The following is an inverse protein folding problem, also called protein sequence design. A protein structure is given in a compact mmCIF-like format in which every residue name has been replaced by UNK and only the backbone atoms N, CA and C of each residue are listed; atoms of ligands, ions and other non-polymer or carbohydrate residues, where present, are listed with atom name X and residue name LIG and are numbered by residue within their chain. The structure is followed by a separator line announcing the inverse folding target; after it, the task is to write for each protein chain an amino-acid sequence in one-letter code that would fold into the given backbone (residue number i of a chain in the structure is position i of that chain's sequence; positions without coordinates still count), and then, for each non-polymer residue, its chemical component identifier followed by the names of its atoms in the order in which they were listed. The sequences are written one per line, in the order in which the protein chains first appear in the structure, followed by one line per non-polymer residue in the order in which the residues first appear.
data_IF_598648031124
#
_entry.id   IF_598648031124
#
_cell.length_a   1.000
_cell.length_b   1.000
_cell.length_c   1.000
_cell.angle_alpha   90.00
_cell.angle_beta   90.00
_cell.angle_gamma   90.00
#
_symmetry.space_group_name_H-M   'P 1'
#
loop_
_entity.id
_entity.type
_entity.pdbx_description
1 polymer ?
#
# COMPACT_ATOMS: atom_id res chain seq x y z
N UNK A 1 -3.34 14.17 35.35
CA UNK A 1 -3.16 15.86 34.81
C UNK A 1 -3.38 15.48 33.12
N UNK A 2 -4.13 17.02 32.71
CA UNK A 2 -4.25 17.82 31.55
C UNK A 2 -4.92 16.39 30.41
N UNK A 3 -6.68 16.28 30.91
CA UNK A 3 -7.00 16.52 29.19
C UNK A 3 -6.90 16.98 28.42
N UNK A 4 -7.11 16.74 26.66
CA UNK A 4 -7.52 17.54 25.55
C UNK A 4 -7.68 18.87 25.93
N UNK A 5 -7.02 19.76 25.67
CA UNK A 5 -7.39 21.58 25.77
C UNK A 5 -7.31 21.81 24.40
N UNK A 6 -8.50 21.80 23.46
CA UNK A 6 -8.90 22.37 21.98
C UNK A 6 -8.23 23.99 22.99
N UNK A 7 -7.46 25.07 22.10
CA UNK A 7 -7.48 26.30 22.52
C UNK A 7 -8.27 27.34 22.73
N UNK A 8 -9.83 26.75 22.40
CA UNK A 8 -10.98 27.42 21.93
C UNK A 8 -11.97 28.24 23.79
N UNK A 9 -11.35 26.97 24.53
CA UNK A 9 -12.20 27.71 26.18
C UNK A 9 -11.15 29.13 26.69
N UNK A 10 -10.47 29.45 26.12
CA UNK A 10 -10.54 31.19 27.12
C UNK A 10 -10.77 32.53 26.05
N UNK A 11 -11.59 32.30 24.86
CA UNK A 11 -12.53 33.31 24.60
C UNK A 11 -12.85 34.14 25.40
N UNK A 12 -13.39 35.43 26.36
CA UNK A 12 -13.81 36.23 26.91
C UNK A 12 -15.46 36.17 26.25
N UNK A 13 -16.46 35.74 26.90
CA UNK A 13 -18.30 36.17 26.77
C UNK A 13 -18.41 37.97 26.59
N UNK A 14 -17.91 38.32 25.82
CA UNK A 14 -18.31 39.95 24.88
C UNK A 14 -18.62 39.57 23.77
N UNK A 15 -19.45 40.73 22.99
CA UNK A 15 -20.02 40.78 22.06
C UNK A 15 -19.31 41.25 20.69
N UNK A 16 -18.13 41.45 20.78
CA UNK A 16 -17.19 41.57 19.66
C UNK A 16 -16.70 40.06 19.44
N UNK A 17 -16.26 39.01 20.63
CA UNK A 17 -16.06 37.76 20.62
C UNK A 17 -16.42 36.59 19.51
N UNK A 18 -18.20 37.24 19.31
CA UNK A 18 -19.15 36.14 18.96
C UNK A 18 -18.87 36.10 17.48
N UNK A 19 -18.79 36.81 16.93
CA UNK A 19 -18.37 37.59 15.85
C UNK A 19 -17.04 36.83 15.38
N UNK A 20 -15.71 36.79 16.07
CA UNK A 20 -14.65 36.17 16.04
C UNK A 20 -14.28 34.56 15.59
N UNK A 21 -15.66 33.80 16.73
CA UNK A 21 -15.88 32.72 16.86
C UNK A 21 -16.39 32.08 15.83
N UNK A 22 -17.49 32.90 14.86
CA UNK A 22 -18.09 32.49 14.02
C UNK A 22 -17.00 32.73 12.90
N UNK A 23 -16.42 33.59 12.63
CA UNK A 23 -15.44 33.44 11.34
C UNK A 23 -14.21 32.60 11.77
N UNK A 24 -13.65 32.26 13.26
CA UNK A 24 -12.93 31.05 13.45
C UNK A 24 -13.71 29.61 12.59
N UNK A 25 -14.56 29.87 13.32
CA UNK A 25 -15.41 27.92 12.65
C UNK A 25 -15.83 28.19 11.55
N UNK A 26 -16.02 29.28 10.87
CA UNK A 26 -16.33 29.25 9.08
C UNK A 26 -14.89 28.73 8.59
N UNK A 27 -13.75 29.38 9.62
CA UNK A 27 -12.62 29.21 8.42
C UNK A 27 -12.50 27.51 8.75
N UNK A 28 -12.28 27.43 9.57
CA UNK A 28 -11.95 25.80 10.17
C UNK A 28 -12.98 24.97 9.37
N UNK A 29 -14.09 25.05 9.30
CA UNK A 29 -15.00 24.39 8.10
C UNK A 29 -14.62 24.33 7.00
N UNK A 30 -14.65 25.31 6.19
CA UNK A 30 -13.35 25.69 4.82
C UNK A 30 -12.28 24.67 4.72
N UNK A 31 -11.59 24.93 5.42
CA UNK A 31 -10.17 24.10 5.78
C UNK A 31 -10.46 22.67 5.57
N UNK A 32 -11.35 22.19 6.27
CA UNK A 32 -11.91 20.69 6.57
C UNK A 32 -12.64 20.13 4.98
N UNK A 33 -13.46 21.11 4.34
CA UNK A 33 -14.18 21.19 3.64
C UNK A 33 -13.15 20.84 1.90
N UNK A 34 -12.64 21.56 2.15
CA UNK A 34 -10.83 21.77 1.15
C UNK A 34 -9.95 20.53 1.24
N UNK A 35 -9.93 20.37 2.39
CA UNK A 35 -8.97 18.85 2.98
C UNK A 35 -9.77 17.45 2.10
N UNK A 36 -11.15 17.66 2.72
CA UNK A 36 -11.88 16.38 1.84
C UNK A 36 -11.96 16.56 0.94
N UNK A 37 -12.51 17.66 0.32
CA UNK A 37 -12.33 17.18 -1.29
C UNK A 37 -10.86 16.77 -2.26
N UNK A 38 -9.39 17.57 -1.67
CA UNK A 38 -8.45 17.01 -2.12
C UNK A 38 -8.58 15.26 -1.69
N UNK A 39 -8.24 15.42 -0.27
CA UNK A 39 -8.22 13.73 -0.70
C UNK A 39 -9.26 12.61 -1.08
N UNK A 40 -10.57 13.27 -1.23
CA UNK A 40 -11.47 12.57 -2.35
C UNK A 40 -10.67 12.35 -4.10
N UNK A 41 -10.50 13.71 -4.52
CA UNK A 41 -9.76 13.55 -5.73
C UNK A 41 -8.61 12.55 -6.35
N UNK A 42 -7.52 12.65 -4.84
CA UNK A 42 -6.50 12.05 -4.40
C UNK A 42 -6.48 10.30 -5.05
N UNK A 43 -7.94 10.41 -3.76
CA UNK A 43 -8.34 8.94 -4.07
C UNK A 43 -8.88 8.55 -5.66
N UNK A 44 -9.53 9.34 -5.87
CA UNK A 44 -9.89 8.72 -7.41
C UNK A 44 -9.27 8.60 -8.75
N UNK A 45 -8.00 9.79 -8.40
CA UNK A 45 -7.24 9.64 -9.33
C UNK A 45 -6.38 8.60 -8.93
N UNK A 46 -5.84 7.94 -7.88
CA UNK A 46 -5.12 6.97 -7.80
C UNK A 46 -5.91 5.32 -7.99
N UNK A 47 -7.34 5.70 -7.96
CA UNK A 47 -7.70 4.16 -8.38
C UNK A 47 -7.73 3.92 -10.09
N UNK A 48 -8.22 5.25 -10.61
CA UNK A 48 -8.39 5.64 -12.34
C UNK A 48 -6.96 4.77 -13.14
N UNK A 49 -5.94 5.54 -12.28
CA UNK A 49 -4.58 5.06 -12.72
C UNK A 49 -4.60 3.25 -12.54
N UNK A 50 -4.59 3.02 -11.46
CA UNK A 50 -4.87 1.28 -11.34
C UNK A 50 -5.96 0.81 -12.45
N UNK A 51 -6.65 1.44 -12.58
CA UNK A 51 -7.60 0.69 -13.52
C UNK A 51 -7.48 0.98 -14.59
N UNK A 52 -6.46 2.22 -15.00
CA UNK A 52 -5.41 1.63 -16.61
C UNK A 52 -4.54 1.05 -16.49
N UNK A 53 -3.83 0.79 -15.99
CA UNK A 53 -2.81 -0.27 -15.75
C UNK A 53 -3.46 -1.42 -15.65
N UNK A 54 -4.39 -1.85 -14.96
CA UNK A 54 -5.09 -3.75 -14.92
C UNK A 54 -6.15 -3.69 -16.11
N UNK A 55 -6.36 -2.30 -17.04
CA UNK A 55 -6.31 -2.51 -18.24
C UNK A 55 -5.57 -3.27 -19.46
N UNK A 56 -4.58 -2.77 -19.38
CA UNK A 56 -3.20 -2.98 -20.16
C UNK A 56 -2.52 -4.56 -20.12
N UNK A 57 -3.05 -5.13 -19.26
CA UNK A 57 -3.02 -6.19 -18.77
C UNK A 57 -4.06 -7.59 -19.43
N UNK A 58 -4.22 -8.48 -20.48
CA UNK A 58 -5.14 -9.15 -20.44
C UNK A 58 -5.37 -10.53 -19.37
N UNK A 59 -6.38 -10.83 -19.45
CA UNK A 59 -6.70 -11.58 -18.51
C UNK A 59 -6.15 -11.36 -16.70
N UNK A 60 -6.02 -12.89 -16.37
CA UNK A 60 -5.68 -12.69 -15.03
C UNK A 60 -7.26 -12.01 -13.93
N UNK A 61 -8.39 -12.48 -14.20
CA UNK A 61 -9.65 -12.10 -13.60
C UNK A 61 -9.70 -11.71 -12.31
N UNK A 62 -9.12 -13.12 -11.76
CA UNK A 62 -9.20 -13.20 -10.39
C UNK A 62 -8.23 -12.10 -9.63
N UNK A 63 -7.13 -11.83 -10.31
CA UNK A 63 -5.85 -11.32 -9.55
C UNK A 63 -6.29 -9.53 -9.51
N UNK A 64 -6.68 -9.36 -10.39
CA UNK A 64 -7.34 -8.28 -11.13
C UNK A 64 -8.50 -7.44 -9.97
N UNK A 65 -9.30 -8.68 -9.71
CA UNK A 65 -10.24 -8.49 -8.45
C UNK A 65 -10.01 -8.30 -7.11
N UNK A 66 -8.92 -9.15 -6.47
CA UNK A 66 -8.19 -8.80 -5.35
C UNK A 66 -7.51 -7.63 -5.57
N UNK A 67 -6.19 -7.53 -6.30
CA UNK A 67 -6.04 -6.16 -6.47
C UNK A 67 -7.09 -4.78 -6.20
N UNK A 68 -7.90 -4.91 -7.00
CA UNK A 68 -9.19 -4.06 -6.56
C UNK A 68 -9.30 -3.69 -4.95
N UNK A 69 -9.49 -4.94 -4.61
CA UNK A 69 -9.60 -5.31 -3.01
C UNK A 69 -8.90 -4.43 -2.47
N UNK A 70 -8.07 -5.18 -2.34
CA UNK A 70 -6.52 -3.96 -1.95
C UNK A 70 -6.62 -2.94 -1.76
N UNK A 71 -6.58 -2.25 -3.23
CA UNK A 71 -6.54 -0.90 -3.14
C UNK A 71 -7.56 -0.15 -2.09
N UNK A 72 -8.65 -0.89 -2.48
CA UNK A 72 -10.00 -0.05 -1.80
C UNK A 72 -9.58 -0.10 0.03
N UNK A 73 -8.99 -1.19 -0.08
CA UNK A 73 -8.48 -1.32 1.50
C UNK A 73 -7.75 -0.14 2.13
N UNK A 74 -6.82 0.20 1.27
CA UNK A 74 -5.95 0.50 1.59
C UNK A 74 -6.31 2.40 1.50
N UNK A 75 -7.12 2.53 0.69
CA UNK A 75 -8.17 4.14 0.79
C UNK A 75 -8.64 3.97 1.94
N UNK A 76 -9.37 3.36 2.28
CA UNK A 76 -9.76 3.24 3.66
C UNK A 76 -9.52 3.42 4.79
N UNK A 77 -8.01 2.76 4.76
CA UNK A 77 -7.03 2.51 6.16
C UNK A 77 -6.28 4.12 6.10
N UNK A 78 -6.00 4.85 4.97
CA UNK A 78 -5.37 6.24 4.63
C UNK A 78 -6.81 7.58 5.04
N UNK A 79 -8.09 6.71 4.75
CA UNK A 79 -8.36 7.81 5.72
C UNK A 79 -9.33 7.70 6.78
N UNK A 80 -8.99 6.42 7.40
CA UNK A 80 -9.10 6.10 9.12
C UNK A 80 -7.64 6.73 9.79
N UNK A 81 -6.51 6.64 9.07
CA UNK A 81 -5.62 7.51 9.41
C UNK A 81 -5.69 9.04 9.56
N UNK A 82 -6.05 9.35 8.70
CA UNK A 82 -6.89 10.93 8.81
C UNK A 82 -7.60 11.51 9.47
N UNK A 83 -8.30 10.77 10.01
CA UNK A 83 -9.44 10.71 10.92
C UNK A 83 -9.02 10.35 12.42
N UNK A 84 -7.38 10.20 12.68
CA UNK A 84 -6.86 9.91 13.77
C UNK A 84 -7.05 8.23 14.45
N UNK A 85 -7.47 7.32 13.63
CA UNK A 85 -8.30 5.95 13.63
C UNK A 85 -6.63 4.74 13.46
N UNK A 86 -6.37 4.49 14.92
CA UNK A 86 -6.12 3.06 14.49
C UNK A 86 -5.76 2.51 13.36
N UNK A 87 -4.75 1.96 12.87
CA UNK A 87 -5.05 1.00 11.47
C UNK A 87 -3.83 0.29 11.44
N UNK A 88 -4.16 -1.02 12.21
CA UNK A 88 -3.66 -2.14 12.13
C UNK A 88 -2.30 -2.11 10.93
N UNK A 89 -0.93 -2.55 11.02
CA UNK A 89 -0.31 -2.91 10.08
C UNK A 89 -0.84 -4.52 9.01
N UNK A 90 -1.02 -4.05 7.62
CA UNK A 90 -1.13 -4.69 6.95
C UNK A 90 0.26 -5.70 6.44
N UNK A 91 0.22 -7.36 6.72
CA UNK A 91 1.22 -7.84 5.79
C UNK A 91 1.16 -7.86 4.54
N UNK A 92 1.87 -7.46 4.34
CA UNK A 92 2.20 -8.58 2.27
C UNK A 92 1.60 -9.44 1.69
N UNK A 93 0.80 -9.92 1.17
CA UNK A 93 0.32 -10.97 0.26
C UNK A 93 1.99 -11.66 -0.23
N UNK A 94 1.65 -12.55 0.50
CA UNK A 94 2.59 -13.70 -0.36
C UNK A 94 1.98 -14.61 -1.72
N UNK A 95 2.24 -15.01 -2.82
CA UNK A 95 1.97 -15.51 -3.82
C UNK A 95 2.70 -16.47 -4.38
N UNK A 96 2.09 -17.34 -5.20
CA UNK A 96 2.62 -18.78 -5.86
C UNK A 96 2.33 -18.49 -7.33
N UNK A 97 3.01 -18.53 -8.43
CA UNK A 97 2.56 -18.14 -10.05
C UNK A 97 3.01 -19.50 -10.66
N UNK A 98 1.57 -20.50 -10.84
CA UNK A 98 1.79 -21.65 -11.02
C UNK A 98 1.97 -21.65 -12.66
N UNK A 99 2.28 -23.29 -13.36
CA UNK A 99 2.09 -23.77 -14.63
C UNK A 99 3.61 -24.10 -15.29
N UNK A 100 3.60 -23.87 -16.63
CA UNK A 100 4.55 -24.39 -17.14
C UNK A 100 5.99 -23.67 -17.20
N UNK A 101 6.99 -23.83 -18.08
CA UNK A 101 8.35 -22.63 -18.23
C UNK A 101 7.89 -21.94 -19.29
N UNK A 102 8.33 -21.10 -19.05
CA UNK A 102 7.61 -19.98 -20.35
C UNK A 102 6.73 -19.31 -20.62
N UNK A 103 5.89 -19.29 -19.79
CA UNK A 103 4.57 -19.28 -19.31
C UNK A 103 4.34 -17.82 -19.12
N UNK A 104 5.61 -16.77 -19.13
CA UNK A 104 5.52 -15.72 -18.45
C UNK A 104 5.39 -14.99 -17.24
N UNK A 105 5.60 -15.81 -16.17
CA UNK A 105 4.86 -16.09 -14.60
C UNK A 105 5.97 -14.62 -13.92
N UNK A 106 7.47 -14.66 -14.50
CA UNK A 106 8.59 -13.62 -14.24
C UNK A 106 7.93 -11.99 -14.82
N UNK A 107 7.36 -12.27 -15.70
CA UNK A 107 6.64 -11.06 -16.48
C UNK A 107 5.96 -10.53 -15.88
N UNK A 108 5.10 -11.45 -14.90
CA UNK A 108 3.39 -11.14 -14.67
C UNK A 108 3.84 -10.99 -13.18
N UNK A 109 4.92 -11.32 -12.26
CA UNK A 109 5.50 -10.77 -11.19
C UNK A 109 6.25 -9.63 -11.15
N UNK A 110 6.97 -9.34 -12.51
CA UNK A 110 7.30 -7.54 -12.25
C UNK A 110 6.00 -6.88 -12.36
N UNK A 111 5.47 -7.40 -13.50
CA UNK A 111 4.01 -6.12 -13.49
C UNK A 111 3.12 -5.95 -11.94
N UNK A 112 2.84 -7.17 -11.36
CA UNK A 112 2.69 -7.56 -10.00
C UNK A 112 3.29 -6.24 -8.71
N UNK A 113 4.54 -6.30 -8.64
CA UNK A 113 5.32 -5.53 -7.76
C UNK A 113 5.09 -4.04 -8.05
N UNK A 114 4.89 -3.70 -9.57
CA UNK A 114 4.30 -2.33 -9.95
C UNK A 114 3.03 -1.74 -8.93
N UNK A 115 1.73 -2.41 -9.29
CA UNK A 115 0.92 -2.83 -9.00
C UNK A 115 0.29 -2.29 -7.39
N UNK A 116 1.34 -3.95 -7.12
CA UNK A 116 1.30 -3.52 -5.33
C UNK A 116 2.23 -2.04 -4.38
N UNK A 117 3.12 -1.79 -5.50
CA UNK A 117 3.48 -0.45 -4.82
C UNK A 117 2.59 0.67 -5.41
N UNK A 118 2.23 0.89 -6.08
CA UNK A 118 1.42 1.65 -6.49
C UNK A 118 -0.22 1.71 -5.96
N UNK A 119 -0.38 0.49 -5.41
CA UNK A 119 -1.68 1.19 -4.28
C UNK A 119 -1.30 0.82 -2.64
N UNK A 120 -0.45 0.85 -2.41
CA UNK A 120 0.53 0.65 -1.19
C UNK A 120 0.81 -0.05 -0.29
N UNK A 121 0.10 -1.30 -1.31
CA UNK A 121 1.00 -2.24 -0.77
C UNK A 121 2.31 -2.60 0.12
N UNK A 122 2.78 -2.18 -1.09
CA UNK A 122 4.29 -2.54 -0.88
C UNK A 122 5.21 -1.16 -0.98
N UNK A 123 6.15 -1.19 -0.36
CA UNK A 123 7.24 -0.32 0.03
C UNK A 123 8.06 0.57 -1.24
N UNK A 124 7.97 -0.78 -2.48
CA UNK A 124 9.00 -0.72 -3.67
C UNK A 124 8.40 -1.31 -4.56
N UNK A 125 8.28 -1.36 -5.50
CA UNK A 125 8.22 -1.54 -7.31
C UNK A 125 9.14 -2.75 -7.75
N UNK A 126 10.40 -3.07 -6.74
CA UNK A 126 11.22 -3.70 -6.77
C UNK A 126 11.37 -5.41 -6.90
N UNK A 127 11.12 -5.69 -7.66
CA UNK A 127 11.30 -7.65 -8.18
C UNK A 127 12.42 -8.10 -7.83
N UNK A 128 12.81 -8.83 -7.01
CA UNK A 128 14.20 -9.50 -7.25
C UNK A 128 13.75 -11.04 -7.18
N UNK A 129 14.42 -11.24 -8.24
CA UNK A 129 14.43 -13.31 -9.19
C UNK A 129 15.11 -13.21 -8.53
N UNK A 130 14.81 -14.78 -8.14
CA UNK A 130 16.13 -15.44 -7.07
C UNK A 130 15.59 -16.86 -7.87
N UNK A 131 16.80 -17.88 -8.43
CA UNK A 131 16.79 -19.01 -8.17
C UNK A 131 17.40 -20.05 -7.06
N UNK A 132 17.02 -21.22 -7.75
CA UNK A 132 17.72 -22.36 -6.28
C UNK A 132 18.96 -21.81 -6.59
N UNK A 133 19.96 -22.02 -6.97
CA UNK A 133 21.16 -21.91 -7.12
C UNK A 133 21.91 -20.62 -6.46
N UNK A 134 20.91 -19.66 -6.46
CA UNK A 134 21.27 -18.58 -5.20
C UNK A 134 20.86 -18.54 -3.66
N UNK A 135 20.38 -19.65 -3.46
CA UNK A 135 19.84 -20.03 -2.28
C UNK A 135 20.53 -20.80 -1.43
N UNK A 136 20.61 -21.40 -2.17
CA UNK A 136 21.64 -22.88 -1.95
C UNK A 136 23.21 -22.97 -2.21
N UNK A 137 24.12 -22.97 -1.05
CA UNK A 137 25.11 -23.34 -0.90
C UNK A 137 25.98 -24.60 -1.80
N UNK A 138 26.70 -24.40 -2.33
CA UNK A 138 27.90 -25.68 -2.73
C UNK A 138 28.23 -26.57 -1.85
N UNK A 139 28.80 -26.38 -0.83
CA UNK A 139 29.08 -27.09 0.31
C UNK A 139 28.24 -26.37 2.00
N UNK A 140 28.02 -27.87 2.25
CA UNK A 140 27.77 -27.58 3.73
C UNK A 140 27.73 -26.54 4.94
N UNK A 141 27.04 -25.92 5.30
CA UNK A 141 27.01 -24.85 6.07
C UNK A 141 26.79 -23.24 5.58
N UNK A 142 27.29 -23.50 3.63
CA UNK A 142 27.31 -22.17 2.97
C UNK A 142 25.14 -21.61 2.80
N UNK A 143 24.36 -22.88 3.25
CA UNK A 143 22.77 -22.45 2.63
C UNK A 143 22.36 -21.25 3.53
N UNK A 144 22.54 -21.48 4.76
CA UNK A 144 22.16 -20.45 5.61
C UNK A 144 22.71 -18.83 5.10
N UNK A 145 23.32 -18.62 5.55
CA UNK A 145 24.24 -17.44 4.48
C UNK A 145 24.04 -16.74 3.69
N UNK A 146 23.52 -17.70 2.85
CA UNK A 146 23.18 -17.30 1.24
C UNK A 146 21.69 -16.79 1.19
N UNK A 147 21.17 -17.87 1.91
CA UNK A 147 19.39 -17.55 1.97
C UNK A 147 19.25 -16.64 2.60
N UNK A 148 19.49 -16.22 4.10
CA UNK A 148 19.37 -15.30 4.97
C UNK A 148 19.86 -13.61 4.24
N UNK A 149 20.64 -13.96 3.72
CA UNK A 149 21.66 -12.35 2.75
C UNK A 149 20.27 -11.71 1.41
N UNK A 150 19.65 -13.07 0.91
CA UNK A 150 18.44 -12.89 -0.43
C UNK A 150 16.85 -12.13 0.47
N UNK A 151 16.59 -13.26 1.59
CA UNK A 151 15.71 -12.66 2.47
C UNK A 151 15.13 -11.78 3.65
N UNK A 152 16.63 -11.32 4.12
CA UNK A 152 16.68 -10.40 5.13
C UNK A 152 16.70 -8.77 4.56
N UNK A 153 16.65 -8.73 2.95
CA UNK A 153 16.91 -7.71 2.65
C UNK A 153 15.60 -6.99 1.83
N UNK A 154 14.99 -7.77 1.46
CA UNK A 154 12.99 -7.58 1.06
C UNK A 154 12.04 -8.21 1.70
N UNK A 155 11.41 -7.40 1.89
CA UNK A 155 9.69 -7.16 2.52
C UNK A 155 8.94 -8.55 1.76
N UNK A 156 8.81 -8.74 0.68
CA UNK A 156 8.21 -9.75 -0.07
C UNK A 156 9.04 -11.17 -0.97
N UNK A 157 9.24 -11.86 -1.00
CA UNK A 157 9.08 -13.13 -1.01
C UNK A 157 8.43 -13.91 -2.00
N UNK A 158 8.29 -13.65 -3.33
CA UNK A 158 7.25 -13.58 -4.28
C UNK A 158 7.95 -15.31 -5.13
N UNK A 159 7.70 -16.43 -4.75
CA UNK A 159 8.36 -17.74 -5.01
C UNK A 159 7.82 -18.14 -6.09
N UNK A 160 8.49 -18.21 -7.55
CA UNK A 160 8.64 -18.84 -8.18
C UNK A 160 8.83 -19.82 -8.44
N UNK A 161 8.57 -21.13 -8.16
CA UNK A 161 8.85 -22.18 -8.26
C UNK A 161 9.53 -22.81 -9.42
N UNK A 162 10.68 -23.30 -9.70
CA UNK A 162 11.22 -23.93 -10.88
C UNK A 162 10.92 -25.22 -10.66
N UNK A 163 9.75 -26.04 -11.12
CA UNK A 163 9.61 -27.29 -11.70
C UNK A 163 10.46 -27.81 -13.06
N UNK A 164 11.45 -27.41 -13.32
CA UNK A 164 12.43 -28.20 -14.69
C UNK A 164 13.20 -28.96 -13.54
N UNK A 165 12.87 -30.49 -13.57
CA UNK A 165 13.81 -31.57 -13.84
C UNK A 165 12.75 -32.62 -13.73
N UNK A 166 12.70 -33.25 -14.42
CA UNK A 166 12.41 -35.10 -13.98
C UNK A 166 13.55 -35.46 -13.01
#
# INVERSE_FOLDING_TARGET
MQEGMTPINHLSQGPGNEKLQELLNRHLEEQRKRKAIEACGQTKAKMDELENELSKIVGLHELKQQLRKWAKGMLLDERRQALGLKVGARRPPHMAFLGNPGTGKTMVARILGKLLHMVGILPTDKVMEVQRTDLVGEFVGHTGPKTRRKVSFWYVALYIWHLSHM
#
